data_IF_097245438183
#
_entry.id   IF_097245438183
#
_cell.length_a   1.000
_cell.length_b   1.000
_cell.length_c   1.000
_cell.angle_alpha   90.00
_cell.angle_beta   90.00
_cell.angle_gamma   90.00
#
_symmetry.space_group_name_H-M   'P 1'
#
loop_
_entity.id
_entity.type
_entity.pdbx_description
1 polymer ?
#
# COMPACT_ATOMS: atom_id res chain seq x y z
N UNK A 1 -28.02 -37.85 -21.16
CA UNK A 1 -27.30 -37.76 -19.50
C UNK A 1 -25.97 -38.19 -19.13
N UNK A 2 -25.03 -37.12 -19.12
CA UNK A 2 -24.41 -35.77 -19.30
C UNK A 2 -23.25 -35.24 -19.28
N UNK A 3 -23.26 -34.19 -19.94
CA UNK A 3 -21.94 -33.44 -20.21
C UNK A 3 -21.91 -32.43 -19.43
N UNK A 4 -20.44 -32.81 -18.81
CA UNK A 4 -20.19 -31.69 -17.62
C UNK A 4 -19.27 -30.49 -18.22
N UNK A 5 -19.84 -29.08 -18.02
CA UNK A 5 -19.16 -28.18 -18.79
C UNK A 5 -18.06 -27.83 -17.60
N UNK A 6 -17.47 -26.90 -18.13
CA UNK A 6 -16.84 -25.93 -17.07
C UNK A 6 -15.65 -25.90 -16.71
N UNK A 7 -14.79 -25.10 -18.06
CA UNK A 7 -13.55 -24.86 -17.19
C UNK A 7 -13.53 -23.68 -16.36
N UNK A 8 -12.12 -23.84 -15.65
CA UNK A 8 -11.65 -22.83 -14.56
C UNK A 8 -10.33 -21.74 -14.98
N UNK A 9 -10.82 -21.26 -15.85
CA UNK A 9 -10.00 -19.98 -16.24
C UNK A 9 -9.87 -19.21 -14.72
N UNK A 10 -8.74 -19.52 -13.85
CA UNK A 10 -8.85 -18.93 -12.63
C UNK A 10 -7.43 -17.76 -13.22
N UNK A 11 -8.68 -16.81 -13.46
CA UNK A 11 -7.88 -15.27 -13.14
C UNK A 11 -7.24 -14.51 -12.08
N UNK A 12 -5.78 -14.89 -12.02
CA UNK A 12 -4.96 -14.39 -10.98
C UNK A 12 -5.58 -12.70 -11.31
N UNK A 13 -6.16 -12.19 -10.46
CA UNK A 13 -6.88 -10.76 -10.26
C UNK A 13 -4.82 -10.51 -10.71
N UNK A 14 -4.90 -9.38 -11.38
CA UNK A 14 -3.94 -8.31 -11.86
C UNK A 14 -3.74 -7.25 -10.75
N UNK A 15 -3.27 -6.80 -10.08
CA UNK A 15 -2.86 -5.94 -9.44
C UNK A 15 -2.62 -5.00 -10.49
N UNK A 16 -3.97 -4.05 -10.60
CA UNK A 16 -3.56 -3.03 -11.63
C UNK A 16 -2.56 -2.46 -11.28
N UNK A 17 -2.64 -1.66 -12.18
CA UNK A 17 -1.33 -0.09 -12.31
C UNK A 17 -1.83 0.79 -11.64
N UNK A 18 -1.23 1.33 -10.55
CA UNK A 18 -2.20 2.06 -9.53
C UNK A 18 -2.82 3.47 -10.30
N UNK A 19 -3.46 4.23 -10.05
CA UNK A 19 -4.22 5.30 -10.58
C UNK A 19 -3.64 6.93 -10.73
N UNK A 20 -2.41 7.11 -11.48
CA UNK A 20 -2.20 7.89 -11.29
C UNK A 20 -2.53 8.89 -10.46
N UNK A 21 -3.49 9.55 -10.73
CA UNK A 21 -4.49 10.85 -9.30
C UNK A 21 -4.45 10.21 -8.15
N UNK A 22 -4.57 9.02 -7.90
CA UNK A 22 -4.48 8.04 -6.21
C UNK A 22 -3.21 7.84 -5.94
N UNK A 23 -2.26 8.07 -6.70
CA UNK A 23 -0.72 7.92 -6.25
C UNK A 23 -0.22 9.68 -5.61
N UNK A 24 -0.71 10.30 -6.84
CA UNK A 24 -0.53 11.64 -6.38
C UNK A 24 -1.14 11.96 -5.01
N UNK A 25 -2.25 11.75 -4.61
CA UNK A 25 -2.98 12.12 -3.52
C UNK A 25 -1.83 11.09 -2.58
N UNK A 26 -1.47 9.79 -3.02
CA UNK A 26 -0.78 9.39 -1.63
C UNK A 26 0.30 9.83 -1.21
N UNK A 27 1.02 10.25 -2.50
CA UNK A 27 2.24 11.27 -2.29
C UNK A 27 2.07 12.18 -1.46
N UNK A 28 1.08 13.27 -1.69
CA UNK A 28 0.60 14.09 -0.26
C UNK A 28 0.85 13.60 0.89
N UNK A 29 -0.04 12.98 1.58
CA UNK A 29 -0.44 12.53 2.50
C UNK A 29 0.77 11.71 2.86
N UNK A 30 1.54 10.72 2.29
CA UNK A 30 2.59 9.98 2.86
C UNK A 30 3.25 11.33 3.37
N UNK A 31 3.92 12.40 2.54
CA UNK A 31 5.25 13.40 2.63
C UNK A 31 4.95 14.45 3.95
N UNK A 32 2.87 14.58 4.25
CA UNK A 32 2.63 14.73 5.48
C UNK A 32 2.71 13.96 6.67
N UNK A 33 2.02 12.65 6.89
CA UNK A 33 2.13 11.94 7.85
C UNK A 33 3.13 10.75 8.16
N UNK A 34 3.59 10.06 6.88
CA UNK A 34 4.46 9.05 7.20
C UNK A 34 6.37 9.16 7.07
N UNK A 35 6.42 10.07 6.22
CA UNK A 35 7.81 10.24 5.38
C UNK A 35 8.52 10.78 7.10
N UNK A 36 8.27 11.25 8.02
CA UNK A 36 9.22 11.19 9.48
C UNK A 36 10.07 10.24 9.39
N UNK A 37 8.64 9.06 9.29
CA UNK A 37 9.00 7.63 9.97
C UNK A 37 9.79 6.90 8.82
N UNK A 38 9.16 6.31 8.20
CA UNK A 38 9.45 5.61 6.64
C UNK A 38 10.14 6.22 5.38
N UNK A 39 10.71 7.63 5.79
CA UNK A 39 11.84 8.36 4.86
C UNK A 39 10.96 8.43 4.06
N UNK A 40 11.95 9.58 2.98
CA UNK A 40 11.49 10.46 1.99
C UNK A 40 11.81 9.01 0.90
N UNK A 41 10.42 9.19 0.07
CA UNK A 41 10.11 7.86 -0.68
C UNK A 41 10.14 6.48 -0.79
N UNK A 42 9.97 6.14 1.06
CA UNK A 42 9.99 4.95 1.14
C UNK A 42 11.46 4.60 1.69
N UNK A 43 12.47 5.21 1.72
CA UNK A 43 14.23 5.28 1.85
C UNK A 43 14.14 5.87 3.13
N UNK A 44 13.50 4.71 4.40
CA UNK A 44 14.42 4.72 5.93
C UNK A 44 15.81 4.63 5.98
N UNK A 45 16.60 5.47 7.20
CA UNK A 45 17.72 5.78 7.17
C UNK A 45 18.20 4.93 8.64
N UNK A 46 17.42 3.95 8.51
CA UNK A 46 17.88 2.89 9.85
C UNK A 46 16.63 2.13 10.36
N UNK A 47 16.96 1.43 11.66
CA UNK A 47 16.12 0.07 12.14
C UNK A 47 14.65 0.96 12.89
N UNK A 48 14.56 2.22 12.65
CA UNK A 48 13.60 2.95 13.71
C UNK A 48 12.14 2.80 13.09
N UNK A 49 11.82 2.51 11.87
CA UNK A 49 10.68 2.11 11.31
C UNK A 49 10.76 0.43 10.21
N UNK A 50 9.68 0.37 9.83
CA UNK A 50 9.41 -1.26 9.10
C UNK A 50 9.95 -0.50 7.63
N UNK A 51 10.53 -0.75 6.67
CA UNK A 51 11.05 -0.97 5.29
C UNK A 51 10.21 -1.09 4.75
N UNK A 52 9.09 0.02 4.26
CA UNK A 52 8.09 -0.12 3.24
C UNK A 52 8.82 -0.12 1.75
N UNK A 53 10.12 -0.36 1.24
CA UNK A 53 10.44 -1.24 0.09
C UNK A 53 9.97 -2.60 0.40
N UNK A 54 10.10 -2.91 1.38
CA UNK A 54 9.80 -4.77 1.66
C UNK A 54 8.44 -5.14 2.18
N UNK A 55 7.40 -3.97 1.93
CA UNK A 55 6.17 -4.33 2.29
C UNK A 55 5.21 -4.92 1.32
N UNK A 56 4.50 -6.67 1.68
CA UNK A 56 3.75 -7.46 0.11
C UNK A 56 3.09 -6.12 -0.57
N UNK A 57 3.71 -5.95 -2.29
CA UNK A 57 2.55 -5.21 -2.94
C UNK A 57 1.07 -5.82 -3.01
N UNK A 58 0.89 -6.92 -2.62
CA UNK A 58 -0.48 -7.62 -2.69
C UNK A 58 -1.30 -7.50 -1.46
N UNK A 59 -0.94 -6.92 0.23
CA UNK A 59 -1.28 -6.73 1.08
C UNK A 59 -2.13 -5.72 1.47
N UNK A 60 -3.22 -5.46 0.95
CA UNK A 60 -3.62 -4.74 1.17
C UNK A 60 -4.34 -3.90 2.20
N UNK A 61 -4.77 -5.16 2.88
CA UNK A 61 -5.66 -5.41 3.82
C UNK A 61 -4.62 -5.08 5.48
N UNK A 62 -3.61 -5.97 5.33
CA UNK A 62 -2.68 -5.80 6.35
C UNK A 62 -1.95 -4.35 6.57
N UNK A 63 -1.52 -3.87 5.18
CA UNK A 63 -1.61 -2.14 5.17
C UNK A 63 -2.79 -1.18 5.68
N UNK A 64 -3.79 -1.24 5.49
CA UNK A 64 -4.73 -0.87 5.99
C UNK A 64 -4.76 -0.95 7.64
N UNK A 65 -4.67 -2.27 7.80
CA UNK A 65 -5.37 -2.46 9.34
C UNK A 65 -3.74 -1.75 10.21
N UNK A 66 -2.50 -1.89 9.56
CA UNK A 66 -1.90 -1.09 9.95
C UNK A 66 -1.85 0.36 10.60
N UNK A 67 -2.24 1.11 9.54
CA UNK A 67 -2.34 2.26 9.01
C UNK A 67 -3.31 3.04 10.14
N UNK A 68 -4.61 2.00 9.79
CA UNK A 68 -5.95 2.72 10.51
C UNK A 68 -5.55 2.72 11.97
N UNK A 69 -5.43 1.63 12.68
CA UNK A 69 -5.18 0.81 14.39
C UNK A 69 -3.71 1.04 14.54
N UNK A 70 -2.89 1.39 13.60
CA UNK A 70 -1.32 1.47 14.51
C UNK A 70 -0.49 -0.17 14.42
N UNK A 71 0.55 0.09 14.41
CA UNK A 71 1.41 -1.21 15.05
C UNK A 71 2.80 -1.15 15.42
N UNK A 72 3.08 -1.33 16.23
CA UNK A 72 4.27 -1.55 17.56
C UNK A 72 4.05 0.21 17.88
N UNK A 73 5.16 0.61 17.15
CA UNK A 73 5.57 2.04 17.22
C UNK A 73 5.07 3.05 16.53
N UNK A 74 4.09 2.74 15.27
CA UNK A 74 3.81 3.07 14.30
C UNK A 74 2.21 3.61 15.05
N UNK A 75 1.74 4.90 14.89
CA UNK A 75 0.64 5.44 15.41
C UNK A 75 -0.97 5.08 14.76
N UNK A 76 -1.85 4.56 15.10
CA UNK A 76 -3.28 4.93 14.67
C UNK A 76 -3.84 6.15 13.97
N UNK A 77 -4.04 6.41 13.13
CA UNK A 77 -4.54 7.10 11.95
C UNK A 77 -6.08 7.39 11.91
N UNK A 78 -6.61 6.26 12.70
CA UNK A 78 -8.19 6.23 12.13
C UNK A 78 -9.15 7.82 12.64
N UNK A 79 -8.42 8.21 13.61
CA UNK A 79 -9.22 9.99 13.96
C UNK A 79 -8.97 10.77 12.89
N UNK A 80 -8.06 10.80 11.54
CA UNK A 80 -7.28 11.93 10.63
C UNK A 80 -7.46 11.33 9.27
N UNK A 81 -7.47 9.91 9.04
CA UNK A 81 -7.84 9.20 7.81
C UNK A 81 -8.73 8.32 7.18
N UNK A 82 -9.40 8.38 6.23
CA UNK A 82 -10.33 7.65 5.29
C UNK A 82 -9.88 6.63 4.74
N UNK A 83 -10.69 5.34 4.45
CA UNK A 83 -10.59 4.45 3.64
C UNK A 83 -9.76 4.60 2.45
N UNK A 84 -10.64 5.67 1.97
CA UNK A 84 -10.24 6.20 0.88
C UNK A 84 -8.25 6.90 0.42
N UNK A 85 -8.19 7.36 1.63
CA UNK A 85 -6.40 8.32 1.91
C UNK A 85 -5.75 6.78 1.60
N UNK A 86 -6.18 6.15 2.68
CA UNK A 86 -5.40 4.98 2.94
C UNK A 86 -4.83 4.14 1.82
N UNK A 87 -6.45 3.91 1.05
CA UNK A 87 -6.31 3.36 -0.47
C UNK A 87 -4.97 4.01 -1.47
N UNK A 88 -5.34 5.11 -1.32
CA UNK A 88 -4.33 6.36 -1.96
C UNK A 88 -2.83 6.20 -1.64
N UNK A 89 -2.89 6.31 -0.22
CA UNK A 89 -0.99 5.63 0.61
C UNK A 89 -0.82 4.24 0.09
N UNK A 90 -1.66 3.19 0.26
CA UNK A 90 -0.80 1.79 -0.65
C UNK A 90 -0.88 1.94 -1.94
N UNK A 91 -1.80 2.83 -2.49
CA UNK A 91 -1.21 2.97 -4.16
C UNK A 91 0.22 3.53 -4.63
N UNK A 92 0.35 4.90 -4.16
CA UNK A 92 1.64 5.84 -3.34
C UNK A 92 2.65 4.36 -2.77
N UNK A 93 3.01 3.70 -2.28
CA UNK A 93 4.17 2.59 -1.41
C UNK A 93 4.44 1.62 -2.82
N UNK A 94 3.31 1.13 -3.57
CA UNK A 94 3.48 -0.14 -4.49
C UNK A 94 3.96 0.70 -5.65
N UNK A 95 3.50 2.07 -6.55
CA UNK A 95 3.93 2.72 -7.16
C UNK A 95 5.80 3.15 -7.14
N UNK A 96 5.85 3.52 -5.85
CA UNK A 96 7.00 3.84 -4.81
C UNK A 96 7.99 2.98 -5.45
N UNK A 97 7.66 1.54 -4.94
CA UNK A 97 8.79 0.25 -4.82
C UNK A 97 8.85 -0.19 -6.43
N UNK A 98 7.57 0.06 -7.28
CA UNK A 98 8.39 -0.32 -8.54
C UNK A 98 8.80 0.67 -9.43
N UNK A 99 9.07 1.79 -8.69
CA UNK A 99 9.75 2.95 -9.34
C UNK A 99 11.51 2.51 -9.20
N UNK A 100 11.28 2.42 -7.34
CA UNK A 100 13.26 1.89 -7.28
C UNK A 100 13.68 0.62 -7.65
N UNK A 101 12.54 -0.30 -8.20
CA UNK A 101 13.01 -1.55 -8.67
C UNK A 101 13.44 -1.60 -10.49
N UNK A 102 13.22 -0.83 -10.96
CA UNK A 102 13.06 -0.32 -12.16
C UNK A 102 14.65 -0.03 -12.71
#
# INVERSE_FOLDING_TARGET
>A
MGLWVAGLLGGAAMAGTPDPGQVAVGDQLYRQLCQRCHGYRLQTSGAASFDLRRFPAGDRRRFHDAVMHGKDQMPAHDDILTDEDVAALFAYVVATQRELTR
#
